data_IF_492423219953
#
_entry.id   IF_492423219953
#
_cell.length_a   1.000
_cell.length_b   1.000
_cell.length_c   1.000
_cell.angle_alpha   90.00
_cell.angle_beta   90.00
_cell.angle_gamma   90.00
#
_symmetry.space_group_name_H-M   'P 1'
#
loop_
_entity.id
_entity.type
_entity.pdbx_description
1 polymer ?
#
# COMPACT_ATOMS: atom_id res chain seq x y z
N UNK A 1 1.02 -4.96 5.60
CA UNK A 1 1.55 -4.95 6.97
C UNK A 1 0.67 -4.13 7.25
N UNK A 2 0.39 -3.81 8.90
CA UNK A 2 -0.34 -3.83 10.01
C UNK A 2 0.20 -2.87 11.09
N UNK A 3 -0.51 -1.78 11.26
CA UNK A 3 0.04 -0.71 12.13
C UNK A 3 -1.36 -1.09 13.10
N UNK A 4 -1.47 -0.13 14.80
CA UNK A 4 -2.74 0.28 15.73
C UNK A 4 -3.62 0.98 14.48
N UNK A 5 -3.39 1.92 13.51
CA UNK A 5 -4.06 3.11 13.19
C UNK A 5 -4.55 2.99 11.40
N UNK A 6 -3.61 1.93 11.10
CA UNK A 6 -3.72 1.46 9.60
C UNK A 6 -3.25 0.33 8.78
N UNK A 7 -3.56 -0.31 7.94
CA UNK A 7 -2.88 -1.42 7.64
C UNK A 7 -3.11 -1.14 5.75
N UNK A 8 -1.71 -1.90 5.04
CA UNK A 8 -2.39 -2.11 3.76
C UNK A 8 -1.90 -3.61 3.57
N UNK A 9 -2.17 -3.93 2.12
CA UNK A 9 -2.34 -4.74 1.42
C UNK A 9 -1.31 -4.84 -0.03
N UNK A 10 -0.33 -5.42 -0.53
CA UNK A 10 -0.33 -5.24 -1.84
C UNK A 10 -0.47 -6.79 -2.52
N UNK A 11 -0.41 -7.17 -3.91
CA UNK A 11 -0.85 -8.07 -4.51
C UNK A 11 -0.09 -7.92 -6.02
N UNK A 12 0.59 -8.59 -6.83
CA UNK A 12 0.73 -8.57 -8.35
C UNK A 12 -0.62 -9.07 -8.55
N UNK A 13 -0.73 -8.08 -9.69
CA UNK A 13 -2.03 -8.44 -10.32
C UNK A 13 -2.18 -9.89 -11.51
N UNK A 14 -2.98 -10.52 -11.74
CA UNK A 14 -2.49 -12.26 -12.52
C UNK A 14 -3.18 -11.89 -13.85
N UNK A 15 -3.04 -10.67 -14.40
CA UNK A 15 -3.56 -10.42 -15.61
C UNK A 15 -2.93 -9.26 -16.35
N UNK A 16 -2.61 -8.58 -15.61
CA UNK A 16 -1.81 -7.39 -15.90
C UNK A 16 0.07 -6.87 -15.77
N UNK A 17 0.77 -6.10 -16.22
CA UNK A 17 1.77 -5.56 -15.45
C UNK A 17 1.13 -4.65 -14.51
N UNK A 18 0.82 -4.76 -13.15
CA UNK A 18 0.73 -4.10 -12.39
C UNK A 18 0.44 -4.25 -10.96
N UNK A 19 0.82 -3.82 -9.87
CA UNK A 19 0.29 -4.16 -8.49
C UNK A 19 -0.71 -3.76 -8.37
N UNK A 20 -1.53 -3.99 -6.95
CA UNK A 20 -2.79 -3.59 -6.25
C UNK A 20 -2.42 -3.42 -4.97
N UNK A 21 -2.33 -2.00 -4.84
CA UNK A 21 -2.59 -1.91 -3.44
C UNK A 21 -4.00 -1.23 -2.97
N UNK A 22 -4.45 -2.20 -1.36
CA UNK A 22 -5.19 -1.76 -0.65
C UNK A 22 -5.16 -1.15 0.59
N UNK A 23 -5.49 -0.22 1.16
CA UNK A 23 -4.96 0.40 2.33
C UNK A 23 -6.23 1.16 3.45
N UNK A 24 -5.99 0.75 4.16
CA UNK A 24 -7.18 1.97 5.29
C UNK A 24 -6.29 2.44 6.48
N UNK A 25 -7.20 3.64 6.87
CA UNK A 25 -6.58 3.89 8.07
C UNK A 25 -8.24 4.34 8.64
N UNK A 26 -7.61 4.43 10.55
CA UNK A 26 -8.95 5.01 11.44
C UNK A 26 -8.46 6.44 11.39
N UNK A 27 -7.55 7.37 11.10
CA UNK A 27 -7.16 8.26 11.43
C UNK A 27 -7.77 9.83 9.92
N UNK A 28 -8.61 8.86 9.10
CA UNK A 28 -9.06 9.76 8.23
C UNK A 28 -8.31 9.66 6.66
N UNK A 29 -8.49 10.57 5.78
CA UNK A 29 -8.29 10.62 4.44
C UNK A 29 -7.12 11.11 4.58
N UNK A 30 -6.15 12.41 5.01
CA UNK A 30 -5.11 12.96 4.92
C UNK A 30 -4.45 11.38 5.40
N UNK A 31 -4.45 11.02 6.32
CA UNK A 31 -3.46 9.81 6.93
C UNK A 31 -3.84 8.85 6.02
N UNK A 32 -4.29 7.89 5.59
CA UNK A 32 -4.54 7.84 4.51
C UNK A 32 -4.02 8.08 3.16
N UNK A 33 -3.98 8.82 2.92
CA UNK A 33 -3.17 9.28 1.40
C UNK A 33 -1.21 9.17 1.95
N UNK A 34 -1.37 9.09 3.15
CA UNK A 34 0.31 8.91 3.83
C UNK A 34 0.38 7.52 3.75
N UNK A 35 -0.43 6.75 4.27
CA UNK A 35 -0.10 5.19 3.70
C UNK A 35 -0.40 4.59 2.70
N UNK A 36 -1.03 5.28 1.50
CA UNK A 36 -0.90 5.20 0.52
C UNK A 36 0.23 5.16 -0.41
N UNK A 37 1.04 6.26 0.02
CA UNK A 37 2.31 6.77 -0.45
C UNK A 37 3.72 5.88 0.44
N UNK A 38 3.47 5.90 1.56
CA UNK A 38 4.45 5.06 1.85
C UNK A 38 4.37 3.31 1.33
N UNK A 39 3.06 2.78 1.36
CA UNK A 39 3.12 1.54 0.97
C UNK A 39 3.53 1.12 -0.76
N UNK A 40 3.23 2.39 -1.76
CA UNK A 40 3.91 2.68 -3.01
C UNK A 40 5.27 2.69 -3.30
N UNK A 41 5.97 3.15 -2.01
CA UNK A 41 7.21 3.05 -2.22
C UNK A 41 7.98 1.98 -1.64
N UNK A 42 7.37 1.24 -0.49
CA UNK A 42 7.97 0.25 -0.01
C UNK A 42 7.85 -1.03 -0.82
N UNK A 43 6.87 -0.96 -1.75
CA UNK A 43 6.68 -2.05 -2.75
C UNK A 43 7.38 -1.68 -3.91
N UNK A 44 7.35 -0.78 -4.46
CA UNK A 44 8.26 -0.29 -5.54
C UNK A 44 10.05 -0.57 -5.24
N UNK A 45 10.02 -0.46 -3.75
CA UNK A 45 11.50 -1.16 -3.63
C UNK A 45 11.33 -2.50 -3.69
N UNK A 46 10.27 -3.36 -3.05
CA UNK A 46 10.88 -4.68 -2.92
C UNK A 46 10.45 -5.45 -4.50
N UNK A 47 9.98 -4.87 -5.49
CA UNK A 47 10.03 -5.36 -6.63
C UNK A 47 11.06 -4.60 -7.40
N UNK A 48 11.74 -3.76 -7.15
CA UNK A 48 13.33 -3.50 -7.61
C UNK A 48 14.25 -4.96 -7.80
N UNK A 49 14.34 -5.26 -8.52
CA UNK A 49 15.55 -6.51 -8.77
C UNK A 49 16.76 -6.63 -8.12
#
# INVERSE_FOLDING_TARGET
MTTENAWFAARPSGTEDKYKIYAESFQGPEHLAQVQAAAEEMVGKALQP
#
